data_IF_039739991269
#
_entry.id   IF_039739991269
#
_cell.length_a   1.000
_cell.length_b   1.000
_cell.length_c   1.000
_cell.angle_alpha   90.00
_cell.angle_beta   90.00
_cell.angle_gamma   90.00
#
_symmetry.space_group_name_H-M   'P 1'
#
loop_
_entity.id
_entity.type
_entity.pdbx_description
1 polymer ?
#
# COMPACT_ATOMS: atom_id res chain seq x y z
N UNK A 1 22.54 5.65 -18.99
CA UNK A 1 23.30 6.25 -17.75
C UNK A 1 23.65 7.50 -19.01
N UNK A 2 23.17 8.73 -18.53
CA UNK A 2 24.08 9.87 -20.08
C UNK A 2 24.55 11.14 -18.53
N UNK A 3 25.48 10.71 -17.46
CA UNK A 3 25.86 12.01 -16.74
C UNK A 3 27.52 11.85 -17.51
N UNK A 4 27.05 13.15 -18.44
CA UNK A 4 28.21 13.79 -19.12
C UNK A 4 28.39 14.73 -18.20
N UNK A 5 29.08 14.89 -16.95
CA UNK A 5 29.88 15.78 -16.80
C UNK A 5 30.68 16.71 -17.66
N UNK A 6 30.58 17.62 -16.70
CA UNK A 6 31.01 19.01 -17.78
C UNK A 6 32.96 19.07 -17.26
N UNK A 7 33.78 18.93 -18.09
CA UNK A 7 35.02 18.97 -17.34
C UNK A 7 35.16 20.48 -16.99
N UNK A 8 35.95 20.53 -15.38
CA UNK A 8 35.94 21.85 -15.08
C UNK A 8 37.42 22.13 -15.21
N UNK A 9 38.31 23.12 -15.96
CA UNK A 9 39.04 23.73 -16.23
C UNK A 9 39.97 24.39 -15.09
N UNK A 10 40.92 23.35 -14.25
CA UNK A 10 41.45 23.42 -12.78
C UNK A 10 42.42 25.28 -13.76
N UNK A 11 42.33 26.20 -13.12
CA UNK A 11 43.49 27.50 -13.35
C UNK A 11 45.15 26.81 -12.88
N UNK A 12 46.15 27.54 -13.33
CA UNK A 12 47.20 27.10 -13.05
C UNK A 12 47.49 27.82 -11.46
N UNK A 13 47.79 26.69 -10.76
CA UNK A 13 48.28 27.19 -9.03
C UNK A 13 49.64 27.35 -8.78
N UNK A 14 49.40 28.26 -7.80
CA UNK A 14 50.68 29.19 -7.25
C UNK A 14 51.39 28.16 -6.50
N UNK A 15 52.95 27.64 -5.29
CA UNK A 15 52.73 26.63 -4.52
C UNK A 15 52.07 26.69 -3.65
N UNK A 16 51.69 25.91 -2.71
CA UNK A 16 50.27 25.54 -1.75
C UNK A 16 48.87 26.48 -2.27
N UNK A 17 49.14 26.54 -3.89
CA UNK A 17 47.18 26.78 -4.06
C UNK A 17 46.29 26.00 -3.54
N UNK A 18 45.55 26.33 -3.01
CA UNK A 18 43.81 25.30 -3.24
C UNK A 18 43.35 25.76 -4.31
N UNK A 19 42.25 25.16 -5.01
CA UNK A 19 40.86 25.03 -5.71
C UNK A 19 40.10 24.08 -5.62
N UNK A 20 38.81 24.61 -5.18
CA UNK A 20 37.83 23.59 -4.80
C UNK A 20 36.67 23.66 -6.31
N UNK A 21 37.05 22.73 -6.89
CA UNK A 21 35.89 22.18 -7.79
C UNK A 21 34.32 21.93 -7.16
N UNK A 22 33.43 22.38 -8.31
CA UNK A 22 31.70 21.93 -7.63
C UNK A 22 31.13 21.83 -8.69
N UNK A 23 30.47 20.47 -8.99
CA UNK A 23 29.68 20.57 -10.05
C UNK A 23 27.78 20.03 -9.49
N UNK A 24 27.47 20.81 -10.28
CA UNK A 24 26.17 20.42 -9.93
C UNK A 24 25.25 19.40 -10.72
N UNK A 25 25.10 17.94 -9.56
CA UNK A 25 24.92 17.05 -10.24
C UNK A 25 23.33 16.73 -10.03
N UNK A 26 22.86 16.52 -11.59
CA UNK A 26 21.11 16.28 -11.68
C UNK A 26 21.35 14.12 -11.26
N UNK A 27 20.51 14.24 -9.84
CA UNK A 27 20.12 12.64 -9.97
C UNK A 27 18.99 11.97 -10.92
N UNK A 28 19.53 10.48 -11.21
CA UNK A 28 17.99 9.98 -11.68
C UNK A 28 17.02 9.62 -10.04
N UNK A 29 15.50 9.62 -10.66
CA UNK A 29 14.89 10.00 -9.71
C UNK A 29 14.83 8.49 -8.94
N UNK A 30 14.33 7.97 -7.70
CA UNK A 30 14.43 6.76 -7.29
C UNK A 30 13.22 5.83 -7.48
N UNK A 31 13.26 4.54 -7.45
CA UNK A 31 12.01 3.61 -7.54
C UNK A 31 11.22 4.18 -6.79
N UNK A 32 9.49 4.09 -6.86
CA UNK A 32 8.78 4.77 -5.82
C UNK A 32 8.83 4.13 -4.81
N UNK A 33 9.26 2.33 -5.01
CA UNK A 33 9.10 1.53 -3.70
C UNK A 33 10.56 1.72 -2.49
N UNK A 34 11.79 2.35 -3.30
CA UNK A 34 13.03 2.53 -2.28
C UNK A 34 12.80 3.60 -1.78
N UNK A 35 13.64 3.50 -0.12
CA UNK A 35 13.48 4.51 0.58
C UNK A 35 14.84 5.80 0.51
N UNK A 36 16.19 4.65 -0.27
CA UNK A 36 17.49 4.86 -0.34
C UNK A 36 18.14 4.46 -1.64
N UNK A 37 19.00 5.20 -2.41
CA UNK A 37 20.22 4.42 -3.08
C UNK A 37 21.60 4.92 -2.66
N UNK A 38 22.44 4.12 -2.89
CA UNK A 38 23.78 4.58 -3.01
C UNK A 38 24.54 4.43 -4.68
N UNK A 39 24.99 5.65 -4.63
CA UNK A 39 25.75 6.06 -6.02
C UNK A 39 27.36 6.40 -5.59
N UNK A 40 28.13 5.91 -6.56
CA UNK A 40 29.45 5.89 -6.67
C UNK A 40 30.03 7.34 -7.26
N UNK A 41 30.91 8.16 -6.65
CA UNK A 41 31.27 9.27 -7.29
C UNK A 41 32.18 9.10 -7.51
N UNK A 42 32.98 9.34 -8.94
CA UNK A 42 34.17 8.98 -9.00
C UNK A 42 34.73 10.15 -9.82
N UNK A 43 35.60 11.17 -8.99
CA UNK A 43 36.27 12.12 -9.79
C UNK A 43 37.58 11.96 -10.27
N UNK A 44 38.03 12.44 -11.43
CA UNK A 44 39.34 11.51 -12.20
C UNK A 44 39.74 13.59 -12.56
N UNK A 45 41.08 13.54 -11.89
CA UNK A 45 42.01 14.38 -12.95
C UNK A 45 42.60 13.99 -14.10
N UNK A 46 42.42 15.12 -15.01
CA UNK A 46 43.33 14.59 -16.11
C UNK A 46 44.01 15.85 -16.89
N UNK A 47 45.05 14.97 -17.27
CA UNK A 47 45.96 16.43 -17.68
C UNK A 47 46.34 16.72 -19.51
N UNK A 48 46.51 17.80 -20.07
CA UNK A 48 46.38 18.11 -21.20
C UNK A 48 47.49 16.98 -22.01
N UNK A 49 47.62 16.53 -23.23
CA UNK A 49 48.49 15.60 -23.66
C UNK A 49 49.71 16.19 -23.65
N UNK A 50 49.80 17.61 -24.06
CA UNK A 50 51.05 17.92 -23.82
C UNK A 50 51.72 17.80 -22.90
N UNK A 51 51.30 17.80 -22.03
CA UNK A 51 52.11 17.57 -20.52
C UNK A 51 52.52 16.34 -20.02
N UNK A 52 51.61 14.87 -20.64
CA UNK A 52 51.50 13.71 -20.69
C UNK A 52 52.51 13.77 -21.49
N UNK A 53 53.55 14.12 -22.75
CA UNK A 53 54.45 14.03 -23.23
C UNK A 53 55.25 14.18 -23.12
N UNK A 54 56.06 15.69 -22.55
CA UNK A 54 56.70 15.98 -21.53
C UNK A 54 57.48 15.67 -20.22
N UNK A 55 56.19 14.09 -19.75
CA UNK A 55 57.24 13.19 -18.49
C UNK A 55 55.84 13.71 -17.69
N UNK A 56 54.39 14.63 -17.68
CA UNK A 56 53.80 14.21 -16.87
C UNK A 56 54.32 15.83 -15.63
N UNK A 57 53.70 16.20 -14.78
CA UNK A 57 53.99 17.25 -13.99
C UNK A 57 54.88 16.12 -12.69
N UNK A 58 56.02 17.05 -12.11
CA UNK A 58 57.29 16.71 -11.97
C UNK A 58 56.34 16.66 -10.05
N UNK A 59 56.78 15.64 -9.55
CA UNK A 59 56.27 15.66 -8.45
C UNK A 59 54.42 15.20 -7.74
N UNK A 60 54.05 14.77 -9.06
CA UNK A 60 52.66 14.18 -8.82
C UNK A 60 52.02 12.75 -8.11
N UNK A 61 51.60 12.59 -7.64
CA UNK A 61 51.24 11.36 -7.20
C UNK A 61 50.07 10.77 -7.78
N UNK A 62 49.83 10.30 -8.99
CA UNK A 62 49.09 9.45 -9.05
C UNK A 62 48.21 8.69 -9.12
N UNK A 63 48.14 7.84 -7.94
CA UNK A 63 47.28 7.40 -6.91
C UNK A 63 45.86 8.20 -6.47
N UNK A 64 46.61 9.43 -6.23
CA UNK A 64 45.50 10.89 -5.36
C UNK A 64 45.30 11.34 -6.75
N UNK A 65 44.62 10.91 -8.19
CA UNK A 65 44.20 11.43 -9.27
C UNK A 65 43.18 11.00 -9.79
N UNK A 66 42.75 10.26 -8.64
CA UNK A 66 41.06 9.48 -8.54
C UNK A 66 40.82 9.40 -7.23
N UNK A 67 39.63 10.63 -6.72
CA UNK A 67 38.94 9.94 -5.50
C UNK A 67 37.30 8.83 -6.16
N UNK A 68 37.42 8.18 -5.40
CA UNK A 68 36.09 7.42 -5.53
C UNK A 68 35.41 7.39 -4.20
N UNK A 69 34.07 8.28 -4.22
CA UNK A 69 33.25 7.79 -2.64
C UNK A 69 31.86 7.28 -3.06
N UNK A 70 31.37 6.41 -2.07
CA UNK A 70 29.98 6.36 -2.19
C UNK A 70 29.22 7.02 -1.20
N UNK A 71 28.50 7.45 -2.09
CA UNK A 71 27.72 8.86 -1.25
C UNK A 71 25.85 7.84 -1.24
N UNK A 72 25.23 7.33 -0.37
CA UNK A 72 24.04 7.20 0.06
C UNK A 72 23.15 8.52 0.34
N UNK A 73 22.28 8.32 -0.80
CA UNK A 73 21.10 9.35 -1.02
C UNK A 73 19.73 8.88 -0.86
N UNK A 74 18.96 9.38 -0.06
CA UNK A 74 17.51 9.44 0.58
C UNK A 74 16.63 9.84 -0.25
N UNK A 75 15.59 8.94 -0.77
CA UNK A 75 14.07 9.30 -1.33
C UNK A 75 13.98 10.63 -0.60
N UNK A 76 13.30 11.92 -1.75
CA UNK A 76 12.59 12.55 -0.32
C UNK A 76 11.46 12.39 -0.05
N UNK A 77 11.70 13.30 1.46
CA UNK A 77 10.51 13.01 2.31
C UNK A 77 9.95 14.76 2.50
N UNK A 78 8.67 14.69 3.31
CA UNK A 78 8.02 15.68 3.67
C UNK A 78 8.78 16.52 4.50
N UNK A 79 8.68 17.39 4.79
CA UNK A 79 9.51 18.79 5.92
C UNK A 79 9.21 18.47 7.18
N UNK A 80 10.20 18.34 7.84
CA UNK A 80 10.22 18.02 9.27
C UNK A 80 9.20 19.12 10.28
N UNK A 81 8.17 18.28 10.99
CA UNK A 81 8.23 19.53 11.87
C UNK A 81 7.99 19.73 13.37
N UNK A 82 8.30 20.21 13.99
CA UNK A 82 8.76 19.97 15.42
C UNK A 82 7.42 20.03 16.50
N UNK A 83 7.10 18.59 17.11
CA UNK A 83 6.08 18.34 17.75
C UNK A 83 6.69 18.64 19.35
N UNK A 84 6.36 19.30 20.09
CA UNK A 84 7.42 19.20 21.51
C UNK A 84 8.77 18.69 21.77
N UNK A 85 9.38 19.49 20.45
CA UNK A 85 10.83 19.24 20.88
C UNK A 85 11.29 17.77 19.83
N UNK A 86 10.40 17.20 19.62
CA UNK A 86 10.47 15.83 18.32
C UNK A 86 9.95 16.45 16.78
N UNK A 87 11.01 16.05 16.38
CA UNK A 87 11.29 16.65 14.22
C UNK A 87 10.79 15.42 14.09
N UNK A 88 9.61 15.52 13.47
CA UNK A 88 8.59 14.21 12.72
C UNK A 88 8.13 14.34 11.17
N UNK A 89 8.27 13.63 10.24
CA UNK A 89 8.27 13.81 9.30
C UNK A 89 6.39 14.36 9.16
N UNK A 90 6.04 15.56 8.50
CA UNK A 90 4.55 15.96 8.29
C UNK A 90 3.82 14.87 7.72
N UNK A 91 4.18 14.02 6.65
CA UNK A 91 3.84 12.78 6.49
C UNK A 91 3.37 11.87 7.31
N UNK A 92 3.71 11.80 8.54
CA UNK A 92 3.15 10.79 9.36
C UNK A 92 1.78 11.40 10.36
N UNK A 93 2.14 13.04 10.26
CA UNK A 93 0.70 13.63 11.02
C UNK A 93 -0.64 13.14 9.75
N UNK A 94 -0.01 13.79 8.61
CA UNK A 94 -1.22 13.42 7.63
C UNK A 94 -1.53 11.99 7.69
N UNK A 95 -0.94 11.13 7.63
CA UNK A 95 -1.13 9.83 7.82
C UNK A 95 -1.86 9.08 9.10
N UNK A 96 -1.29 9.69 10.14
CA UNK A 96 -2.59 9.21 11.48
C UNK A 96 -3.54 9.71 10.90
N UNK A 97 -4.10 11.04 10.88
CA UNK A 97 -5.07 11.74 10.70
C UNK A 97 -6.37 11.49 9.74
N UNK A 98 -5.28 10.79 8.61
CA UNK A 98 -6.36 10.36 7.46
C UNK A 98 -6.68 8.77 8.03
N UNK A 99 -6.19 8.05 8.60
CA UNK A 99 -6.42 6.50 9.31
C UNK A 99 -7.33 7.03 10.41
N UNK A 100 -7.20 8.37 11.14
CA UNK A 100 -8.08 8.22 12.47
C UNK A 100 -9.10 8.25 10.93
N UNK A 101 -9.13 9.37 10.44
CA UNK A 101 -10.61 9.58 9.29
C UNK A 101 -11.06 7.77 8.95
N UNK A 102 -10.15 7.09 8.42
CA UNK A 102 -10.83 5.82 7.45
C UNK A 102 -11.35 5.19 8.36
N UNK A 103 -10.87 5.20 9.73
CA UNK A 103 -11.10 4.29 10.90
C UNK A 103 -12.62 4.73 11.32
N UNK A 104 -12.58 5.93 11.15
CA UNK A 104 -13.84 6.53 11.24
C UNK A 104 -15.14 6.21 10.66
N UNK A 105 -15.05 6.40 9.23
CA UNK A 105 -15.52 6.10 8.23
C UNK A 105 -16.35 4.84 8.03
N UNK A 106 -15.36 4.10 8.43
CA UNK A 106 -15.37 2.69 8.75
C UNK A 106 -16.95 2.29 9.68
N UNK A 107 -16.31 2.97 10.64
CA UNK A 107 -17.21 2.94 11.70
C UNK A 107 -18.51 2.98 11.50
N UNK A 108 -18.65 4.39 10.95
CA UNK A 108 -19.87 5.18 10.54
C UNK A 108 -20.76 4.30 9.45
N UNK A 109 -20.20 3.25 8.52
CA UNK A 109 -20.18 3.00 7.20
C UNK A 109 -20.90 1.02 7.62
N UNK A 110 -20.49 0.86 9.04
CA UNK A 110 -20.96 -0.64 9.19
C UNK A 110 -22.11 -0.32 10.00
N UNK A 111 -22.52 1.00 10.23
CA UNK A 111 -23.81 1.26 11.73
C UNK A 111 -25.03 2.47 10.60
N UNK A 112 -24.50 2.77 9.79
CA UNK A 112 -25.24 4.26 8.95
C UNK A 112 -25.98 3.83 7.38
N UNK A 113 -24.60 4.20 6.59
CA UNK A 113 -24.56 4.11 5.15
C UNK A 113 -23.28 3.41 4.67
N UNK A 114 -23.39 2.32 3.55
CA UNK A 114 -22.30 1.52 2.78
C UNK A 114 -21.61 2.57 2.25
N UNK A 115 -21.56 3.58 1.77
CA UNK A 115 -21.09 4.48 0.59
C UNK A 115 -20.00 5.02 1.89
N UNK A 116 -20.28 5.13 2.99
CA UNK A 116 -18.67 5.92 3.99
C UNK A 116 -18.58 4.77 4.14
N UNK A 117 -18.76 3.32 4.53
CA UNK A 117 -17.63 1.82 4.14
C UNK A 117 -16.52 1.94 3.08
N UNK A 118 -17.18 1.79 1.93
CA UNK A 118 -16.81 2.13 0.40
C UNK A 118 -15.30 3.43 0.88
N UNK A 119 -15.78 4.70 0.92
CA UNK A 119 -14.68 5.55 1.37
C UNK A 119 -13.70 5.37 1.98
N UNK A 120 -13.71 4.51 3.03
CA UNK A 120 -13.07 4.03 4.18
C UNK A 120 -11.57 3.67 3.78
N UNK A 121 -11.86 2.54 2.70
CA UNK A 121 -10.92 1.91 1.66
C UNK A 121 -9.99 2.68 1.29
N UNK A 122 -11.22 3.82 0.38
CA UNK A 122 -9.71 4.78 -0.29
C UNK A 122 -9.23 5.78 0.49
N UNK A 123 -10.19 6.12 1.85
CA UNK A 123 -9.51 6.94 2.89
C UNK A 123 -8.18 6.46 3.43
N UNK A 124 -8.25 4.93 3.56
CA UNK A 124 -6.78 4.02 4.18
C UNK A 124 -5.77 3.92 3.64
N UNK A 125 -6.53 3.60 2.19
CA UNK A 125 -4.93 3.51 0.73
C UNK A 125 -4.52 4.92 0.89
N UNK A 126 -4.90 6.09 1.10
CA UNK A 126 -4.39 7.14 0.94
C UNK A 126 -3.36 7.63 1.93
N UNK A 127 -4.04 7.07 3.42
CA UNK A 127 -3.24 7.12 4.47
C UNK A 127 -2.09 6.17 4.39
N UNK A 128 -1.66 4.96 3.91
CA UNK A 128 -0.59 4.09 3.96
C UNK A 128 0.22 4.82 2.41
N UNK A 129 -0.41 5.44 2.05
CA UNK A 129 0.72 5.81 1.16
C UNK A 129 1.05 7.62 1.74
N UNK A 130 0.55 8.48 2.08
CA UNK A 130 1.22 9.23 2.92
C UNK A 130 2.11 8.74 4.04
N UNK A 131 1.85 7.42 5.03
CA UNK A 131 2.97 6.57 5.62
C UNK A 131 4.38 6.57 4.96
N UNK A 132 4.06 5.77 3.83
CA UNK A 132 5.29 5.38 2.84
C UNK A 132 6.15 7.13 2.32
N UNK A 133 5.76 7.85 2.23
CA UNK A 133 6.60 9.08 2.29
C UNK A 133 7.41 9.65 3.50
N UNK A 134 7.06 9.39 4.53
CA UNK A 134 7.81 9.57 5.43
C UNK A 134 9.50 8.39 5.12
N UNK A 135 9.81 8.22 4.82
CA UNK A 135 10.94 7.90 3.69
C UNK A 135 11.71 6.60 4.72
N UNK A 136 10.93 6.22 6.21
CA UNK A 136 12.46 5.04 6.91
C UNK A 136 12.50 4.54 6.37
N UNK A 137 12.08 3.76 5.66
CA UNK A 137 12.55 2.36 5.14
C UNK A 137 11.88 1.88 3.87
N UNK A 138 12.95 1.05 2.92
CA UNK A 138 12.02 0.47 2.09
C UNK A 138 11.02 -0.33 2.07
N UNK A 139 11.58 -1.41 3.46
CA UNK A 139 10.26 -2.54 3.72
C UNK A 139 9.00 -1.90 4.47
N UNK A 140 8.67 -0.63 4.95
CA UNK A 140 7.65 0.12 5.00
C UNK A 140 6.71 0.29 4.03
N UNK A 141 7.74 0.95 2.98
CA UNK A 141 7.00 1.26 2.10
C UNK A 141 6.14 0.08 1.23
N UNK A 142 7.03 -0.92 1.27
CA UNK A 142 6.16 -2.20 0.64
C UNK A 142 5.30 -2.73 1.98
N UNK A 143 5.23 -2.91 3.03
CA UNK A 143 4.54 -3.11 4.32
C UNK A 143 3.02 -1.79 3.69
N UNK A 144 3.37 -0.76 3.53
CA UNK A 144 2.11 0.10 3.14
C UNK A 144 1.30 -0.24 2.23
N UNK A 145 2.24 -0.76 1.02
CA UNK A 145 1.46 -0.98 0.01
C UNK A 145 0.27 -2.47 0.25
N UNK A 146 1.24 -3.33 0.37
CA UNK A 146 0.31 -4.54 1.21
C UNK A 146 -0.78 -4.36 1.71
N UNK A 147 -0.18 -3.53 3.20
CA UNK A 147 -1.91 -2.60 4.13
C UNK A 147 -2.77 -2.30 3.19
N UNK A 148 -2.42 -1.38 2.44
CA UNK A 148 -3.59 -0.82 1.28
C UNK A 148 -4.57 -2.03 0.91
N UNK A 149 -4.33 -3.27 0.03
CA UNK A 149 -4.41 -4.60 -0.35
C UNK A 149 -5.61 -4.99 0.51
N UNK A 150 -4.88 -5.36 1.78
CA UNK A 150 -5.51 -6.16 3.10
C UNK A 150 -7.09 -5.22 3.49
N UNK A 151 -6.69 -4.04 3.58
CA UNK A 151 -7.43 -2.90 3.79
C UNK A 151 -8.89 -3.11 2.94
N UNK A 152 -8.53 -3.18 2.03
CA UNK A 152 -9.63 -2.93 0.94
C UNK A 152 -10.30 -4.11 1.04
N UNK A 153 -9.52 -5.67 0.66
CA UNK A 153 -10.00 -6.85 1.13
C UNK A 153 -11.01 -7.24 2.57
N UNK A 154 -10.34 -6.07 3.34
CA UNK A 154 -11.09 -6.42 5.04
C UNK A 154 -12.61 -5.51 4.62
N UNK A 155 -12.73 -4.09 3.80
CA UNK A 155 -13.90 -3.46 3.67
C UNK A 155 -14.49 -4.24 2.94
N UNK A 156 -14.15 -4.88 2.05
CA UNK A 156 -14.55 -5.50 0.77
C UNK A 156 -15.64 -6.90 1.10
N UNK A 157 -14.98 -7.82 2.52
CA UNK A 157 -15.52 -8.30 3.50
C UNK A 157 -16.76 -7.48 4.56
N UNK A 158 -16.22 -6.64 5.02
CA UNK A 158 -17.11 -5.99 6.06
C UNK A 158 -18.79 -5.43 4.98
N UNK A 159 -18.87 -4.89 3.70
CA UNK A 159 -19.65 -4.65 2.89
C UNK A 159 -20.78 -5.75 2.63
N UNK A 160 -19.67 -7.26 2.39
CA UNK A 160 -21.05 -8.29 2.45
C UNK A 160 -22.09 -7.98 3.77
N UNK A 161 -21.95 -7.42 4.68
CA UNK A 161 -22.91 -7.55 5.39
C UNK A 161 -24.09 -7.14 5.09
N UNK A 162 -24.14 -6.31 4.03
CA UNK A 162 -25.69 -5.89 3.68
C UNK A 162 -26.74 -7.36 2.89
N UNK A 163 -25.69 -8.33 2.64
CA UNK A 163 -26.36 -9.51 2.39
C UNK A 163 -27.31 -10.22 3.63
N UNK A 164 -26.94 -9.59 5.26
CA UNK A 164 -27.62 -9.75 6.17
C UNK A 164 -29.33 -9.13 6.18
N UNK A 165 -29.48 -7.96 5.62
CA UNK A 165 -30.62 -7.15 5.25
C UNK A 165 -31.50 -7.48 4.54
N UNK A 166 -30.73 -7.80 3.14
CA UNK A 166 -31.66 -9.13 2.05
C UNK A 166 -31.72 -10.46 2.64
N UNK A 167 -30.94 -11.09 3.05
CA UNK A 167 -32.05 -12.30 4.14
C UNK A 167 -32.77 -12.13 5.05
N UNK A 168 -32.74 -10.70 5.59
CA UNK A 168 -33.97 -10.61 6.53
C UNK A 168 -34.98 -10.10 5.59
N UNK A 169 -34.68 -9.38 4.14
CA UNK A 169 -35.71 -9.56 3.22
C UNK A 169 -36.32 -11.13 2.48
N UNK A 170 -35.47 -11.94 2.31
CA UNK A 170 -35.99 -13.70 2.16
C UNK A 170 -36.57 -14.08 3.05
N UNK A 171 -36.54 -13.55 4.83
CA UNK A 171 -37.50 -14.06 5.74
C UNK A 171 -38.35 -13.44 5.52
N UNK A 172 -39.30 -12.34 5.36
CA UNK A 172 -40.05 -11.41 4.77
C UNK A 172 -41.35 -12.30 3.57
N UNK A 173 -40.31 -12.64 2.73
CA UNK A 173 -41.03 -13.54 1.35
C UNK A 173 -41.68 -14.49 1.81
N UNK A 174 -40.88 -15.53 2.88
CA UNK A 174 -41.24 -16.73 3.42
C UNK A 174 -42.48 -16.51 3.97
N UNK A 175 -42.58 -15.55 4.59
CA UNK A 175 -44.02 -15.74 5.80
C UNK A 175 -44.29 -14.65 4.38
N UNK A 176 -44.78 -14.36 3.61
CA UNK A 176 -46.18 -14.17 2.76
C UNK A 176 -46.37 -12.96 2.94
N UNK A 177 -45.36 -12.07 3.66
CA UNK A 177 -45.63 -10.05 3.29
C UNK A 177 -44.73 -9.33 2.16
N UNK A 178 -45.37 -8.87 1.60
CA UNK A 178 -44.78 -8.37 -0.21
C UNK A 178 -43.38 -8.54 0.52
N UNK A 179 -42.66 -8.98 -0.45
CA UNK A 179 -41.16 -9.27 -0.47
C UNK A 179 -41.03 -8.13 -2.38
N UNK A 180 -40.18 -7.07 -2.27
CA UNK A 180 -40.14 -6.60 -3.02
C UNK A 180 -38.77 -6.91 -4.54
N UNK A 181 -38.00 -8.09 -4.08
CA UNK A 181 -37.40 -8.78 -5.28
C UNK A 181 -38.07 -10.62 -5.45
N UNK A 182 -38.01 -10.58 -7.04
CA UNK A 182 -38.41 -11.90 -7.16
C UNK A 182 -37.41 -12.90 -7.25
N UNK A 183 -36.18 -12.59 -6.99
CA UNK A 183 -34.78 -13.71 -7.02
C UNK A 183 -33.93 -12.88 -6.25
N UNK A 184 -34.01 -13.27 -5.06
CA UNK A 184 -32.93 -12.62 -3.70
C UNK A 184 -31.86 -13.55 -4.18
N UNK A 185 -31.15 -14.83 -4.47
CA UNK A 185 -30.01 -15.35 -4.74
C UNK A 185 -29.36 -14.60 -5.46
N UNK A 186 -30.11 -14.58 -6.98
CA UNK A 186 -28.99 -14.08 -7.95
C UNK A 186 -28.63 -12.53 -7.41
N UNK A 187 -29.75 -11.56 -7.21
CA UNK A 187 -29.07 -10.05 -6.70
C UNK A 187 -28.35 -9.75 -5.91
N UNK A 188 -28.79 -11.09 -4.46
CA UNK A 188 -27.39 -10.63 -3.55
C UNK A 188 -26.05 -11.22 -4.28
N UNK A 189 -25.48 -12.15 -5.19
CA UNK A 189 -24.86 -12.21 -6.14
C UNK A 189 -23.81 -11.15 -7.10
N UNK A 190 -25.27 -11.01 -7.40
CA UNK A 190 -24.53 -9.88 -8.71
C UNK A 190 -24.21 -8.18 -8.08
N UNK A 191 -25.18 -7.50 -6.77
CA UNK A 191 -24.96 -6.75 -6.35
C UNK A 191 -23.51 -6.92 -5.16
N UNK A 192 -23.22 -8.19 -4.79
CA UNK A 192 -21.68 -8.10 -4.07
C UNK A 192 -20.48 -8.35 -5.09
N UNK A 193 -20.82 -9.10 -6.36
CA UNK A 193 -19.51 -8.84 -7.15
C UNK A 193 -19.75 -7.34 -7.70
N UNK A 194 -20.18 -6.56 -7.47
CA UNK A 194 -20.51 -5.62 -8.14
C UNK A 194 -19.90 -4.49 -7.18
N UNK A 195 -20.19 -4.63 -5.66
CA UNK A 195 -19.30 -3.55 -4.86
C UNK A 195 -18.05 -4.68 -4.44
N UNK A 196 -17.47 -5.32 -4.49
CA UNK A 196 -15.93 -6.02 -4.52
C UNK A 196 -15.28 -5.70 -6.10
N UNK A 197 -16.11 -5.39 -7.43
CA UNK A 197 -15.51 -4.69 -8.41
C UNK A 197 -14.99 -3.42 -8.17
N UNK A 198 -16.18 -2.40 -7.57
CA UNK A 198 -15.81 -1.50 -7.03
C UNK A 198 -14.54 -0.72 -5.85
N UNK A 199 -14.16 -1.39 -4.74
CA UNK A 199 -13.24 -1.96 -3.94
C UNK A 199 -12.26 -2.27 -4.22
N UNK A 200 -11.96 -2.97 -5.17
CA UNK A 200 -10.60 -3.32 -5.62
C UNK A 200 -10.08 -2.43 -6.41
N UNK A 201 -10.51 -1.56 -6.63
CA UNK A 201 -9.71 -0.55 -7.08
C UNK A 201 -9.17 0.47 -6.25
N UNK A 202 -9.65 0.67 -4.85
CA UNK A 202 -9.07 1.38 -3.67
C UNK A 202 -7.68 1.59 -3.36
N UNK A 203 -7.20 0.09 -4.05
CA UNK A 203 -5.61 0.76 -3.56
C UNK A 203 -5.25 1.22 -4.29
N UNK A 204 -5.36 2.05 -5.65
CA UNK A 204 -4.78 2.84 -6.22
C UNK A 204 -4.49 4.28 -5.52
N UNK A 205 -5.55 4.52 -4.94
CA UNK A 205 -5.65 5.42 -3.89
C UNK A 205 -4.08 5.86 -3.53
N UNK A 206 -3.69 4.78 -2.97
CA UNK A 206 -2.41 5.04 -2.95
C UNK A 206 -1.11 5.67 -3.49
N UNK A 207 -1.50 5.34 -4.82
CA UNK A 207 -0.45 5.95 -6.39
C UNK A 207 -0.21 7.38 -5.89
N UNK A 208 -0.60 8.55 -5.65
CA UNK A 208 -0.29 9.86 -5.98
C UNK A 208 0.71 10.26 -4.96
N UNK A 209 0.12 9.48 -3.74
CA UNK A 209 1.42 9.93 -2.46
C UNK A 209 2.85 9.16 -2.39
N UNK A 210 2.74 8.01 -3.03
CA UNK A 210 4.02 7.66 -3.82
C UNK A 210 5.29 8.03 -4.59
N UNK A 211 3.78 8.70 -5.44
CA UNK A 211 4.38 9.57 -6.96
C UNK A 211 4.69 10.93 -6.95
N UNK A 212 4.73 11.37 -5.05
CA UNK A 212 4.56 12.99 -5.41
C UNK A 212 6.15 12.96 -4.84
N UNK A 213 6.88 14.06 -5.94
CA UNK A 213 8.17 14.39 -5.88
C UNK A 213 8.04 15.40 -5.98
N UNK A 214 9.05 16.39 -5.18
CA UNK A 214 9.40 17.95 -5.50
C UNK A 214 9.36 18.17 -7.13
N UNK A 215 10.57 17.37 -7.52
CA UNK A 215 10.91 17.51 -8.90
C UNK A 215 9.30 17.16 -10.02
N UNK A 216 8.45 16.59 -8.99
CA UNK A 216 7.74 15.62 -9.95
C UNK A 216 8.36 14.81 -11.39
N UNK A 217 9.42 14.45 -11.29
CA UNK A 217 10.64 13.78 -11.96
C UNK A 217 9.77 12.08 -11.42
N UNK A 218 9.10 11.34 -12.03
CA UNK A 218 8.79 9.87 -11.91
C UNK A 218 10.77 9.08 -12.46
N UNK A 219 10.89 7.94 -11.84
CA UNK A 219 11.75 6.90 -12.57
C UNK A 219 10.28 6.07 -13.75
N UNK A 220 11.31 6.27 -14.88
CA UNK A 220 10.62 5.91 -15.63
C UNK A 220 11.34 4.45 -15.75
N UNK A 221 12.43 4.00 -15.27
CA UNK A 221 12.99 2.60 -15.32
C UNK A 221 12.10 1.41 -15.47
N UNK A 222 12.69 0.92 -16.70
CA UNK A 222 11.65 -0.57 -16.78
C UNK A 222 11.24 -1.42 -15.52
N UNK A 223 12.23 -1.43 -14.43
CA UNK A 223 11.71 -1.92 -12.89
C UNK A 223 10.40 -1.05 -12.08
N UNK A 224 10.84 0.21 -12.47
CA UNK A 224 10.00 1.01 -11.56
C UNK A 224 8.33 1.25 -12.35
N UNK A 225 8.37 1.27 -13.86
CA UNK A 225 7.53 1.27 -14.22
C UNK A 225 6.69 -0.01 -14.46
N UNK A 226 7.45 -1.40 -14.38
CA UNK A 226 6.64 -2.78 -14.13
C UNK A 226 6.34 -2.84 -12.72
N UNK A 227 6.65 -2.21 -11.81
CA UNK A 227 6.33 -2.67 -10.17
C UNK A 227 5.49 -1.61 -10.08
N UNK A 228 5.02 -0.64 -10.96
CA UNK A 228 4.01 0.48 -10.52
C UNK A 228 2.29 -0.58 -11.45
N UNK A 229 2.84 -1.12 -12.33
CA UNK A 229 2.20 -2.16 -13.40
C UNK A 229 1.72 -3.22 -12.78
N UNK A 230 2.77 -3.93 -12.09
CA UNK A 230 2.50 -5.08 -11.31
C UNK A 230 1.61 -4.59 -10.14
N UNK A 231 2.01 -3.56 -9.62
CA UNK A 231 0.94 -3.33 -8.32
C UNK A 231 -0.67 -2.56 -8.57
N UNK A 232 -0.71 -2.63 -9.78
CA UNK A 232 -2.11 -2.19 -10.21
C UNK A 232 -2.68 -2.91 -11.02
N UNK A 233 -2.13 -4.62 -11.62
CA UNK A 233 -2.88 -5.76 -11.09
C UNK A 233 -2.79 -6.65 -10.48
N UNK A 234 -1.77 -6.17 -9.21
CA UNK A 234 -1.78 -7.37 -8.91
C UNK A 234 -2.90 -7.05 -7.12
N UNK A 235 -3.49 -5.75 -7.52
CA UNK A 235 -3.81 -5.50 -6.20
C UNK A 235 -5.37 -5.72 -6.32
N UNK A 236 -6.26 -5.81 -7.43
CA UNK A 236 -7.66 -6.26 -7.56
C UNK A 236 -7.42 -7.50 -7.55
N UNK A 237 -6.49 -8.72 -8.29
CA UNK A 237 -6.27 -9.73 -8.08
C UNK A 237 -6.52 -10.52 -6.41
N UNK A 238 -5.35 -9.79 -5.61
CA UNK A 238 -5.34 -10.10 -4.35
C UNK A 238 -6.29 -10.01 -3.54
N UNK A 239 -7.07 -9.21 -3.70
CA UNK A 239 -8.48 -8.67 -3.36
C UNK A 239 -9.56 -9.67 -3.37
N UNK A 240 -10.05 -10.05 -5.05
CA UNK A 240 -10.40 -10.89 -5.39
C UNK A 240 -10.24 -12.24 -4.61
N UNK A 241 -8.96 -12.81 -4.24
CA UNK A 241 -8.28 -14.03 -3.84
C UNK A 241 -8.66 -14.13 -2.34
N UNK A 242 -8.56 -12.77 -1.59
CA UNK A 242 -9.09 -12.64 -0.31
C UNK A 242 -10.18 -12.94 -0.14
N UNK A 243 -11.08 -12.37 -1.06
CA UNK A 243 -12.81 -12.51 -0.66
C UNK A 243 -13.27 -14.03 -1.07
N UNK A 244 -12.64 -14.71 -2.31
CA UNK A 244 -12.93 -16.04 -2.80
C UNK A 244 -13.20 -16.69 -1.41
N UNK A 245 -11.25 -16.95 -0.61
CA UNK A 245 -11.35 -17.34 0.25
C UNK A 245 -11.54 -17.18 1.73
N UNK A 246 -12.38 -16.30 2.06
CA UNK A 246 -13.04 -15.74 3.43
C UNK A 246 -14.24 -16.06 2.97
N UNK A 247 -15.30 -16.34 1.94
CA UNK A 247 -16.40 -16.59 1.06
C UNK A 247 -16.67 -18.24 1.65
N UNK A 248 -15.24 -19.14 0.80
CA UNK A 248 -15.00 -20.52 1.09
C UNK A 248 -15.29 -20.87 2.69
N UNK A 249 -14.60 -19.70 3.51
CA UNK A 249 -14.63 -20.22 4.76
C UNK A 249 -15.81 -19.96 5.62
N UNK A 250 -16.27 -18.97 5.42
CA UNK A 250 -18.04 -18.98 5.74
C UNK A 250 -18.87 -19.64 5.64
N UNK A 251 -18.73 -20.41 4.43
CA UNK A 251 -19.88 -21.34 3.62
C UNK A 251 -19.52 -22.43 4.65
N UNK A 252 -18.41 -22.99 4.75
CA UNK A 252 -18.22 -24.19 6.26
C UNK A 252 -18.78 -23.98 7.49
N UNK A 253 -18.45 -22.43 7.90
CA UNK A 253 -18.64 -22.37 9.49
C UNK A 253 -19.92 -22.42 9.67
N UNK A 254 -21.06 -21.85 8.67
CA UNK A 254 -22.15 -21.81 8.47
C UNK A 254 -22.93 -23.33 8.33
N UNK A 255 -22.55 -23.59 7.43
CA UNK A 255 -23.13 -25.45 7.41
C UNK A 255 -22.96 -26.21 8.46
N UNK A 256 -21.63 -25.95 8.82
CA UNK A 256 -21.01 -26.77 10.11
C UNK A 256 -22.32 -26.34 11.61
N UNK A 257 -22.31 -25.20 11.74
CA UNK A 257 -23.48 -24.08 12.87
C UNK A 257 -25.12 -24.98 13.05
N UNK A 258 -25.24 -24.86 11.24
CA UNK A 258 -26.68 -25.34 11.41
C UNK A 258 -26.75 -26.84 11.45
N UNK A 259 -25.78 -27.65 10.79
CA UNK A 259 -25.59 -29.04 11.26
C UNK A 259 -26.12 -29.19 12.34
N UNK A 260 -25.12 -27.99 13.61
CA UNK A 260 -25.23 -28.71 15.14
C UNK A 260 -26.42 -27.78 15.61
N UNK A 261 -26.80 -27.07 15.11
CA UNK A 261 -28.41 -26.62 15.62
C UNK A 261 -29.60 -28.03 15.47
N UNK A 262 -29.05 -28.55 13.84
CA UNK A 262 -30.07 -29.25 13.45
C UNK A 262 -30.09 -30.97 14.63
N UNK A 263 -28.87 -31.32 14.80
CA UNK A 263 -28.13 -32.26 15.92
C UNK A 263 -29.35 -31.87 17.12
N UNK A 264 -28.91 -30.33 17.42
CA UNK A 264 -29.79 -30.10 19.21
C UNK A 264 -31.24 -30.21 19.22
N UNK A 265 -31.60 -30.09 18.39
CA UNK A 265 -33.37 -30.08 17.72
C UNK A 265 -33.39 -31.26 18.31
N UNK A 266 -32.53 -32.43 17.01
CA UNK A 266 -33.42 -33.69 17.19
C UNK A 266 -33.10 -34.62 18.09
N UNK A 267 -32.06 -33.93 19.27
CA UNK A 267 -31.83 -34.44 20.90
C UNK A 267 -32.81 -33.94 21.59
N UNK A 268 -33.07 -32.77 21.78
CA UNK A 268 -34.19 -32.24 22.28
C UNK A 268 -35.15 -32.96 21.51
N UNK A 269 -35.64 -32.80 20.69
CA UNK A 269 -36.81 -33.80 20.82
C UNK A 269 -37.12 -35.24 21.04
N UNK A 270 -35.99 -36.26 20.46
CA UNK A 270 -35.61 -37.27 21.61
C UNK A 270 -35.99 -37.68 23.02
N UNK A 271 -35.04 -36.28 23.90
CA UNK A 271 -35.51 -36.12 25.04
C UNK A 271 -36.92 -35.46 25.37
N UNK A 272 -37.78 -35.13 24.62
CA UNK A 272 -39.13 -34.65 25.13
C UNK A 272 -39.97 -35.87 25.51
N UNK A 273 -39.25 -36.61 23.77
CA UNK A 273 -40.70 -38.09 23.64
C UNK A 273 -40.41 -39.07 24.96
N UNK A 274 -38.82 -39.23 25.37
CA UNK A 274 -38.49 -40.10 26.15
C UNK A 274 -38.68 -39.52 27.23
N UNK A 275 -38.98 -38.42 27.80
CA UNK A 275 -39.77 -37.89 29.57
C UNK A 275 -41.10 -38.06 28.90
N UNK A 276 -41.82 -38.35 28.15
CA UNK A 276 -43.11 -38.47 27.69
C UNK A 276 -43.63 -39.68 27.86
N UNK A 277 -42.96 -40.65 28.70
CA UNK A 277 -43.70 -42.37 28.93
C UNK A 277 -44.93 -42.38 28.88
N UNK A 278 -46.44 -42.60 27.97
CA UNK A 278 -47.55 -43.30 28.18
C UNK A 278 -47.58 -44.36 29.53
N UNK A 279 -48.14 -44.17 30.50
CA UNK A 279 -48.18 -45.16 31.74
C UNK A 279 -47.78 -44.71 33.46
N UNK A 280 -48.26 -44.77 34.10
CA UNK A 280 -49.94 -45.28 34.57
C UNK A 280 -51.01 -44.55 35.60
N UNK A 281 -52.12 -44.73 34.87
CA UNK A 281 -53.12 -44.56 35.50
C UNK A 281 -53.15 -45.81 36.08
N UNK A 282 -52.96 -45.99 36.86
CA UNK A 282 -54.32 -46.52 38.29
C UNK A 282 -53.73 -46.50 39.88
#
# INVERSE_FOLDING_TARGET
MTNMFAPYTIPALEANGNVTASWAVELNPIPWYKSSETLTCSAYITYPDIIMQMGGIFGNVVENDVLTEDLSIDSWSTPALELSGLQLPSALLIAALLLLLAVSLMRQGLEEQESRLHASSYVAAMAFGALSLTGASTILSLLCALASILFAGLVAWLSSSELQAIHDDRKKARIGTMALLEDHDKEQQNTRNELRAIISCSPYAFLPFVLISPSLAIDLGASSLMSIIGFMVASPILVHLILRFLDSSYDRLYSELADIELRAIRIKKILGRAGQKPGGGN
#
